data_IF_617870705004
#
_entry.id   IF_617870705004
#
_cell.length_a   1.000
_cell.length_b   1.000
_cell.length_c   1.000
_cell.angle_alpha   90.00
_cell.angle_beta   90.00
_cell.angle_gamma   90.00
#
_symmetry.space_group_name_H-M   'P 1'
#
loop_
_entity.id
_entity.type
_entity.pdbx_description
1 polymer ?
#
# COMPACT_ATOMS: atom_id res chain seq x y z
N UNK A 1 97.48 12.77 7.69
CA UNK A 1 96.98 13.25 9.03
C UNK A 1 95.50 12.95 8.87
N UNK A 2 94.94 11.61 10.26
CA UNK A 2 93.92 11.22 9.89
C UNK A 2 92.91 11.83 11.32
N UNK A 3 92.49 12.48 11.30
CA UNK A 3 91.52 12.78 12.28
C UNK A 3 90.28 11.87 12.86
N UNK A 4 91.00 11.22 14.32
CA UNK A 4 89.84 10.62 14.89
C UNK A 4 88.71 11.43 15.57
N UNK A 5 87.82 11.41 15.29
CA UNK A 5 86.79 12.07 15.79
C UNK A 5 85.72 11.17 16.77
N UNK A 6 86.45 11.77 18.12
CA UNK A 6 85.97 10.73 19.24
C UNK A 6 84.63 11.70 19.81
N UNK A 7 83.35 10.42 19.21
CA UNK A 7 81.86 10.89 20.07
C UNK A 7 82.21 10.49 21.58
N UNK A 8 81.62 11.75 22.24
CA UNK A 8 81.63 11.51 23.66
C UNK A 8 80.15 10.73 23.88
N UNK A 9 80.36 9.66 25.00
CA UNK A 9 79.22 9.03 25.29
C UNK A 9 78.42 10.36 25.74
N UNK A 10 78.04 11.33 26.28
CA UNK A 10 76.97 12.35 26.29
C UNK A 10 75.79 12.59 25.15
N UNK A 11 77.07 12.63 23.88
CA UNK A 11 76.55 12.49 22.48
C UNK A 11 76.15 11.62 21.67
N UNK A 12 76.44 10.28 22.33
CA UNK A 12 75.76 8.81 21.87
C UNK A 12 74.41 8.49 22.55
N UNK A 13 73.88 9.37 23.87
CA UNK A 13 73.10 9.37 24.32
C UNK A 13 71.95 9.66 23.74
N UNK A 14 72.66 11.40 23.83
CA UNK A 14 71.45 12.32 22.88
C UNK A 14 70.99 11.77 21.42
N UNK A 15 71.82 11.32 20.87
CA UNK A 15 71.52 10.64 19.43
C UNK A 15 70.83 8.80 19.48
N UNK A 16 71.08 8.64 20.56
CA UNK A 16 69.96 7.31 20.58
C UNK A 16 68.71 8.08 21.14
N UNK A 17 68.35 8.50 22.05
CA UNK A 17 67.07 9.06 22.42
C UNK A 17 66.35 10.15 21.19
N UNK A 18 67.14 10.52 20.35
CA UNK A 18 66.59 10.89 19.33
C UNK A 18 66.17 10.52 17.82
N UNK A 19 66.81 9.03 18.25
CA UNK A 19 66.25 8.11 17.39
C UNK A 19 65.45 7.81 17.20
N UNK A 20 65.02 7.20 19.08
CA UNK A 20 63.92 6.62 19.68
C UNK A 20 62.74 7.44 19.76
N UNK A 21 63.14 9.05 19.53
CA UNK A 21 61.72 10.22 19.28
C UNK A 21 61.34 10.04 18.07
N UNK A 22 61.95 9.94 17.18
CA UNK A 22 61.79 9.95 15.58
C UNK A 22 61.27 8.75 15.19
N UNK A 23 61.44 7.54 15.75
CA UNK A 23 60.73 6.45 15.36
C UNK A 23 59.39 6.17 15.90
N UNK A 24 59.06 6.74 17.29
CA UNK A 24 57.83 7.35 17.73
C UNK A 24 56.98 7.66 17.51
N UNK A 25 57.44 9.01 16.80
CA UNK A 25 56.90 9.32 16.14
C UNK A 25 56.30 9.10 14.52
N UNK A 26 57.69 8.85 13.84
CA UNK A 26 56.76 7.83 12.37
C UNK A 26 56.24 6.61 12.88
N UNK A 27 56.02 5.78 13.70
CA UNK A 27 54.81 4.69 14.20
C UNK A 27 53.67 5.42 14.63
N UNK A 28 53.42 6.45 15.22
CA UNK A 28 52.48 7.11 15.48
C UNK A 28 51.64 8.14 14.34
N UNK A 29 52.15 8.36 13.61
CA UNK A 29 52.19 8.88 11.98
C UNK A 29 51.72 7.70 11.04
N UNK A 30 51.68 6.53 11.06
CA UNK A 30 51.63 5.65 10.13
C UNK A 30 50.78 4.25 10.93
N UNK A 31 50.37 4.92 12.09
CA UNK A 31 49.39 4.14 12.31
C UNK A 31 48.11 5.24 12.64
N UNK A 32 48.07 6.40 12.52
CA UNK A 32 46.77 7.37 12.08
C UNK A 32 46.64 7.11 10.50
N UNK A 33 47.78 7.10 10.30
CA UNK A 33 47.18 6.98 8.24
C UNK A 33 46.47 5.71 8.30
N UNK A 34 46.96 4.42 9.01
CA UNK A 34 45.97 2.86 8.92
C UNK A 34 45.32 3.02 9.55
N UNK A 35 44.49 3.83 10.63
CA UNK A 35 43.32 3.52 11.39
C UNK A 35 42.65 4.75 10.53
N UNK A 36 42.57 5.47 9.41
CA UNK A 36 41.78 6.18 8.10
C UNK A 36 41.88 5.34 6.62
N UNK A 37 42.47 4.19 6.72
CA UNK A 37 42.14 3.32 5.97
C UNK A 37 41.10 2.46 5.68
N UNK A 38 40.77 2.29 6.81
CA UNK A 38 40.13 0.80 7.33
C UNK A 38 38.64 1.20 7.61
N UNK A 39 37.89 2.20 7.48
CA UNK A 39 36.38 2.51 7.34
C UNK A 39 36.05 2.17 5.61
N UNK A 40 35.87 0.59 5.89
CA UNK A 40 35.39 0.60 4.62
C UNK A 40 33.99 1.97 3.75
N UNK A 41 34.77 2.33 3.08
CA UNK A 41 34.00 3.25 2.28
C UNK A 41 32.57 2.60 1.72
N UNK A 42 31.72 3.20 1.96
CA UNK A 42 30.16 2.52 1.72
C UNK A 42 29.93 3.28 0.71
N UNK A 43 29.59 1.65 -0.19
CA UNK A 43 29.31 1.97 -1.72
C UNK A 43 27.68 1.05 -1.92
N UNK A 44 27.75 1.47 -2.86
CA UNK A 44 26.50 1.02 -3.18
C UNK A 44 26.36 -1.27 -4.20
N UNK A 45 27.50 -1.54 -4.20
CA UNK A 45 27.38 -2.43 -4.44
C UNK A 45 26.22 -3.72 -4.00
N UNK A 46 26.25 -3.46 -2.08
CA UNK A 46 25.39 -4.15 -1.90
C UNK A 46 23.59 -3.70 -2.21
N UNK A 47 23.37 -3.02 -2.42
CA UNK A 47 22.10 -2.10 -2.41
C UNK A 47 21.37 -2.75 -3.66
N UNK A 48 20.08 -3.36 -3.03
CA UNK A 48 19.20 -4.38 -3.79
C UNK A 48 18.27 -3.81 -4.34
N UNK A 49 18.08 -1.89 -4.10
CA UNK A 49 16.86 -1.17 -4.82
C UNK A 49 17.51 -1.23 -6.21
N UNK A 50 17.11 -1.00 -7.49
CA UNK A 50 17.04 -0.94 -8.92
C UNK A 50 16.20 -0.19 -9.49
N UNK A 51 16.78 0.65 -10.39
CA UNK A 51 15.91 1.53 -10.95
C UNK A 51 15.69 1.29 -12.88
N UNK A 52 15.01 0.71 -13.32
CA UNK A 52 14.66 0.31 -14.32
C UNK A 52 14.28 1.37 -15.71
N UNK A 53 13.96 2.51 -15.33
CA UNK A 53 13.11 4.04 -16.09
C UNK A 53 11.61 4.07 -16.07
N UNK A 54 10.67 3.03 -15.55
CA UNK A 54 9.49 3.20 -15.18
C UNK A 54 8.88 4.58 -14.88
N UNK A 55 8.15 5.48 -15.82
CA UNK A 55 7.57 6.76 -16.08
C UNK A 55 6.64 6.74 -14.97
N UNK A 56 6.97 6.70 -13.63
CA UNK A 56 5.61 6.57 -12.42
C UNK A 56 6.22 7.20 -11.05
N UNK A 57 5.71 7.93 -10.93
CA UNK A 57 5.17 8.75 -9.87
C UNK A 57 6.45 8.04 -8.63
N UNK A 58 5.48 7.40 -8.13
CA UNK A 58 5.45 6.46 -7.17
C UNK A 58 6.34 5.46 -7.15
N UNK A 59 7.08 4.90 -7.97
CA UNK A 59 8.09 3.77 -8.47
C UNK A 59 9.24 4.83 -8.21
N UNK A 60 9.51 6.03 -8.63
CA UNK A 60 10.53 6.71 -8.57
C UNK A 60 10.90 7.43 -7.30
N UNK A 61 9.82 8.02 -6.60
CA UNK A 61 9.74 8.46 -5.39
C UNK A 61 10.11 7.15 -4.37
N UNK A 62 9.78 6.25 -4.60
CA UNK A 62 10.11 4.68 -3.81
C UNK A 62 11.68 4.34 -3.69
N UNK A 63 12.07 4.60 -4.93
CA UNK A 63 13.01 4.39 -5.25
C UNK A 63 14.41 5.26 -4.88
N UNK A 64 14.27 6.46 -5.20
CA UNK A 64 14.65 7.73 -4.67
C UNK A 64 14.74 7.87 -2.74
N UNK A 65 13.57 7.52 -2.31
CA UNK A 65 13.80 7.12 -0.79
C UNK A 65 14.99 6.38 -0.32
N UNK A 66 14.40 4.62 -1.10
CA UNK A 66 15.16 4.05 -0.52
C UNK A 66 16.88 3.94 -1.30
N UNK A 67 17.54 4.66 -2.13
CA UNK A 67 18.75 4.85 -1.83
C UNK A 67 19.04 6.37 -1.16
N UNK A 68 18.50 7.27 -0.79
CA UNK A 68 19.02 8.44 0.06
C UNK A 68 18.71 7.14 1.37
N UNK A 69 17.82 6.25 1.96
CA UNK A 69 17.80 6.04 3.12
C UNK A 69 19.23 5.34 3.37
N UNK A 70 19.32 4.19 2.20
CA UNK A 70 20.62 3.38 2.03
C UNK A 70 22.25 4.51 2.45
N UNK A 71 21.80 5.70 1.37
CA UNK A 71 23.34 6.24 1.34
C UNK A 71 23.62 6.83 3.06
N UNK A 72 22.39 7.39 3.77
CA UNK A 72 21.93 7.66 5.12
C UNK A 72 23.08 6.28 5.89
N UNK A 73 22.11 5.39 5.59
CA UNK A 73 22.78 4.48 6.75
C UNK A 73 24.13 3.55 6.47
N UNK A 74 24.38 3.31 5.45
CA UNK A 74 26.08 3.35 5.08
C UNK A 74 27.32 4.36 4.69
N UNK A 75 26.62 5.40 5.33
CA UNK A 75 27.97 6.45 5.61
C UNK A 75 28.47 6.76 4.06
N UNK A 76 27.47 6.93 2.98
CA UNK A 76 28.61 6.81 1.50
C UNK A 76 28.39 8.44 1.37
N UNK A 77 29.65 8.94 1.05
CA UNK A 77 30.05 10.48 0.70
C UNK A 77 29.48 10.58 -0.65
N UNK A 78 28.96 12.04 -0.80
CA UNK A 78 28.63 12.24 -1.84
C UNK A 78 29.11 11.72 -3.35
N UNK A 79 30.50 11.67 -3.07
CA UNK A 79 31.09 11.57 -4.30
C UNK A 79 30.96 10.16 -4.49
N UNK A 80 31.18 9.14 -3.86
CA UNK A 80 31.17 7.78 -4.18
C UNK A 80 30.07 7.86 -4.28
N UNK A 81 28.80 8.29 -4.06
CA UNK A 81 27.41 7.94 -4.42
C UNK A 81 27.35 8.59 -5.78
N UNK A 82 27.22 9.35 -6.48
CA UNK A 82 27.46 9.82 -7.53
C UNK A 82 28.59 9.16 -8.80
N UNK A 83 29.45 8.15 -8.37
CA UNK A 83 30.25 7.21 -9.10
C UNK A 83 29.80 6.02 -9.12
N UNK A 84 29.14 5.48 -7.91
CA UNK A 84 28.00 4.45 -8.01
C UNK A 84 26.66 4.24 -8.34
N UNK A 85 26.41 5.62 -8.34
CA UNK A 85 24.85 5.63 -8.99
C UNK A 85 24.30 4.65 -10.28
N UNK A 86 25.77 4.72 -11.13
CA UNK A 86 24.97 3.90 -12.44
C UNK A 86 24.84 2.36 -12.46
N UNK A 87 25.42 1.74 -10.99
CA UNK A 87 25.12 0.21 -10.44
C UNK A 87 23.70 0.17 -10.31
N UNK A 88 22.87 1.37 -9.84
CA UNK A 88 21.26 1.12 -9.72
C UNK A 88 20.84 1.41 -10.48
N UNK A 89 20.99 1.67 -11.90
CA UNK A 89 20.04 1.48 -12.96
C UNK A 89 20.39 0.33 -14.17
N UNK A 90 18.93 0.11 -14.61
CA UNK A 90 19.27 -1.51 -15.70
C UNK A 90 18.02 -0.83 -16.58
N UNK A 91 17.92 -1.01 -17.90
CA UNK A 91 17.31 -0.95 -18.80
C UNK A 91 16.94 0.38 -19.26
N UNK A 92 16.29 1.32 -19.55
CA UNK A 92 16.30 2.61 -20.42
C UNK A 92 16.88 3.96 -19.69
N UNK A 93 17.01 3.10 -18.10
CA UNK A 93 17.26 4.24 -17.69
C UNK A 93 19.02 3.91 -17.37
N UNK A 94 19.59 2.96 -17.67
CA UNK A 94 20.77 2.55 -18.04
C UNK A 94 21.33 3.80 -18.82
N UNK A 95 20.56 3.36 -20.11
CA UNK A 95 20.39 4.70 -21.08
C UNK A 95 20.58 5.93 -21.45
N UNK A 96 19.66 6.19 -20.71
CA UNK A 96 19.45 7.68 -19.70
C UNK A 96 21.09 8.18 -19.36
N UNK A 97 20.77 7.70 -18.38
CA UNK A 97 22.18 8.07 -17.78
C UNK A 97 23.36 8.54 -18.31
N UNK A 98 23.64 7.47 -19.03
CA UNK A 98 24.77 7.55 -20.18
C UNK A 98 24.91 8.91 -20.72
N UNK A 99 24.01 9.74 -21.16
CA UNK A 99 23.82 10.67 -21.61
C UNK A 99 23.51 12.01 -21.38
N UNK A 100 23.02 12.06 -19.89
CA UNK A 100 23.37 12.97 -19.04
C UNK A 100 24.20 12.88 -17.67
N UNK A 101 25.09 12.28 -17.60
CA UNK A 101 25.68 11.80 -16.46
C UNK A 101 27.11 13.34 -16.23
N UNK A 102 26.95 13.78 -17.44
CA UNK A 102 28.03 14.96 -17.23
C UNK A 102 27.33 16.14 -16.67
N UNK A 103 26.21 16.31 -16.58
CA UNK A 103 25.41 17.64 -16.33
C UNK A 103 25.12 17.48 -14.39
N UNK A 104 25.23 16.21 -14.25
CA UNK A 104 25.45 16.07 -12.44
C UNK A 104 26.89 16.15 -11.85
N UNK A 105 26.71 17.09 -11.19
CA UNK A 105 27.83 17.99 -10.29
C UNK A 105 27.46 17.41 -9.17
N UNK A 106 26.83 17.17 -8.63
CA UNK A 106 26.60 16.76 -7.14
C UNK A 106 25.43 15.67 -7.03
N UNK A 107 25.35 15.29 -5.91
CA UNK A 107 24.47 14.43 -5.15
C UNK A 107 22.99 14.44 -5.93
N UNK A 108 22.63 15.98 -5.02
CA UNK A 108 21.30 16.28 -5.40
C UNK A 108 20.58 16.43 -6.86
N UNK A 109 21.86 16.58 -7.94
CA UNK A 109 21.47 17.42 -9.16
C UNK A 109 21.08 16.04 -10.19
N UNK A 110 21.92 14.40 -9.41
CA UNK A 110 21.27 13.38 -9.94
C UNK A 110 19.45 13.05 -8.98
N UNK A 111 19.50 13.30 -8.16
CA UNK A 111 17.93 13.17 -7.53
C UNK A 111 16.60 14.14 -8.27
N UNK A 112 17.37 15.60 -8.52
CA UNK A 112 16.82 16.20 -9.50
C UNK A 112 16.64 15.86 -11.00
N UNK A 113 17.73 15.58 -11.87
CA UNK A 113 17.17 15.16 -12.68
C UNK A 113 16.81 13.51 -13.28
N UNK A 114 16.62 12.55 -11.91
CA UNK A 114 16.04 11.69 -11.95
C UNK A 114 14.30 12.05 -11.89
N UNK A 115 14.12 13.05 -11.15
CA UNK A 115 12.55 13.30 -11.10
C UNK A 115 12.52 14.08 -11.96
N UNK A 116 12.86 15.15 -12.34
CA UNK A 116 12.45 15.84 -14.26
C UNK A 116 12.30 14.70 -14.90
N UNK A 117 12.65 13.19 -15.21
CA UNK A 117 12.63 12.91 -16.35
C UNK A 117 11.99 11.43 -16.24
N UNK A 118 11.89 11.08 -15.27
CA UNK A 118 11.01 9.72 -14.77
C UNK A 118 9.71 10.32 -14.23
N UNK A 119 9.61 11.19 -13.40
CA UNK A 119 8.34 11.92 -12.56
C UNK A 119 8.47 12.98 -13.10
N UNK A 120 7.83 13.47 -14.21
CA UNK A 120 7.39 15.03 -14.16
C UNK A 120 6.53 15.54 -13.25
N UNK A 121 6.37 16.06 -12.25
CA UNK A 121 5.50 16.51 -11.30
C UNK A 121 4.47 16.59 -11.81
N UNK A 122 2.89 16.39 -11.97
CA UNK A 122 1.76 16.24 -12.07
C UNK A 122 1.55 18.00 -11.57
N UNK A 123 0.85 18.84 -12.36
CA UNK A 123 0.54 20.12 -12.08
C UNK A 123 -0.30 20.11 -11.02
N UNK A 124 -0.57 20.69 -10.19
CA UNK A 124 -1.72 20.68 -8.99
C UNK A 124 -2.65 20.64 -9.38
N UNK A 125 -3.28 21.28 -10.51
CA UNK A 125 -4.94 20.96 -10.97
C UNK A 125 -5.13 19.69 -11.62
N UNK A 126 -3.92 18.86 -12.31
CA UNK A 126 -4.41 17.87 -12.97
C UNK A 126 -4.27 16.56 -11.36
N UNK A 127 -3.97 17.07 -10.45
CA UNK A 127 -3.30 16.04 -8.96
C UNK A 127 -5.23 16.57 -8.59
N UNK A 128 -5.54 17.46 -8.46
CA UNK A 128 -7.10 17.50 -8.30
C UNK A 128 -7.65 17.34 -8.62
N UNK A 129 -8.07 16.98 -9.99
CA UNK A 129 -8.98 16.38 -11.21
C UNK A 129 -8.96 14.72 -10.74
N UNK A 130 -7.58 14.25 -10.58
CA UNK A 130 -7.61 12.87 -10.33
C UNK A 130 -8.13 12.39 -8.90
N UNK A 131 -7.85 13.22 -8.15
CA UNK A 131 -8.06 13.07 -6.37
C UNK A 131 -9.92 13.40 -6.50
N UNK A 132 -10.42 14.11 -7.32
CA UNK A 132 -11.97 14.15 -6.92
C UNK A 132 -12.99 13.45 -7.81
N UNK A 133 -11.97 12.48 -9.04
CA UNK A 133 -12.23 11.78 -10.03
C UNK A 133 -13.01 10.19 -9.77
N UNK A 134 -12.25 9.87 -8.71
CA UNK A 134 -12.61 8.50 -8.56
C UNK A 134 -12.93 8.35 -6.86
N UNK A 135 -14.39 8.24 -6.79
CA UNK A 135 -15.15 7.61 -5.14
C UNK A 135 -14.86 6.56 -4.82
N UNK A 136 -15.07 6.55 -3.62
CA UNK A 136 -14.56 5.03 -2.77
C UNK A 136 -15.99 4.21 -3.38
N UNK A 137 -15.50 2.97 -3.86
CA UNK A 137 -16.44 2.28 -4.39
C UNK A 137 -16.66 0.87 -2.96
N UNK A 138 -17.84 -0.12 -3.19
CA UNK A 138 -18.34 -0.64 -1.69
C UNK A 138 -17.38 -1.47 -1.65
N UNK A 139 -16.57 -2.19 -2.33
CA UNK A 139 -15.73 -3.26 -2.39
C UNK A 139 -14.36 -2.89 -1.83
N UNK A 140 -13.85 -1.44 -1.54
CA UNK A 140 -12.46 -0.90 -0.99
C UNK A 140 -12.55 -0.67 0.24
N UNK A 141 -11.83 -1.02 0.51
CA UNK A 141 -11.15 -0.69 2.33
C UNK A 141 -11.08 0.54 2.55
N UNK A 142 -11.51 1.67 3.70
CA UNK A 142 -11.14 2.59 4.10
C UNK A 142 -9.41 2.92 4.40
N UNK A 143 -8.58 2.24 4.79
CA UNK A 143 -7.61 2.19 4.91
C UNK A 143 -6.71 2.45 3.26
N UNK A 144 -7.34 1.47 2.49
CA UNK A 144 -6.51 1.62 1.20
C UNK A 144 -7.33 2.59 0.72
N UNK A 145 -8.07 3.27 0.61
CA UNK A 145 -8.72 4.34 -0.17
C UNK A 145 -7.96 5.84 0.58
N UNK A 146 -7.82 5.96 1.83
CA UNK A 146 -6.77 6.71 2.44
C UNK A 146 -5.92 6.78 1.93
N UNK A 147 -5.16 5.71 2.24
CA UNK A 147 -3.70 5.76 1.68
C UNK A 147 -3.54 6.25 0.01
N UNK A 148 -4.21 5.94 -0.56
CA UNK A 148 -4.29 6.26 -1.94
C UNK A 148 -4.50 7.88 -2.02
N UNK A 149 -5.85 8.26 -1.90
CA UNK A 149 -5.75 9.56 -1.83
C UNK A 149 -4.74 10.73 -0.65
N UNK A 150 -4.17 10.05 0.23
CA UNK A 150 -2.79 10.98 0.95
C UNK A 150 -1.65 10.76 0.10
N UNK A 151 -1.72 9.78 -0.75
CA UNK A 151 -0.57 9.66 -1.78
C UNK A 151 -0.76 10.88 -2.99
N UNK A 152 -1.49 10.85 -3.55
CA UNK A 152 -2.44 12.05 -4.48
C UNK A 152 -1.71 13.45 -3.99
N UNK A 153 -2.62 13.77 -2.46
CA UNK A 153 -2.35 15.22 -1.55
C UNK A 153 -0.57 15.37 -1.71
N UNK A 154 0.01 14.01 -1.17
CA UNK A 154 1.68 14.77 -1.43
C UNK A 154 2.72 15.01 -2.70
N UNK A 155 1.55 14.65 -3.08
CA UNK A 155 2.24 15.33 -4.64
C UNK A 155 2.04 17.04 -4.75
N UNK A 156 1.35 17.71 -4.51
CA UNK A 156 1.45 18.99 -4.17
C UNK A 156 2.39 19.85 -2.94
N UNK A 157 2.48 20.87 -3.01
CA UNK A 157 3.60 21.76 -2.51
C UNK A 157 3.42 21.48 -1.03
N UNK A 158 4.30 21.42 -0.32
CA UNK A 158 4.25 21.57 1.16
C UNK A 158 3.89 22.35 1.60
N UNK A 159 2.61 22.60 2.60
CA UNK A 159 2.20 23.91 3.84
C UNK A 159 0.88 24.34 2.47
N UNK A 160 0.27 23.82 1.84
CA UNK A 160 -0.61 24.39 0.67
C UNK A 160 -1.94 23.95 1.52
N UNK A 161 -2.09 23.21 2.51
CA UNK A 161 -3.28 22.24 2.99
C UNK A 161 -2.95 21.64 4.47
N UNK A 162 -3.89 21.98 5.17
CA UNK A 162 -3.50 21.49 6.84
C UNK A 162 -4.30 20.43 6.64
N UNK A 163 -4.41 19.35 7.90
CA UNK A 163 -5.27 17.87 7.66
C UNK A 163 -6.97 18.34 8.07
N UNK A 164 -7.11 19.08 8.32
CA UNK A 164 -8.56 19.45 8.73
C UNK A 164 -9.04 19.93 7.32
N UNK A 165 -8.40 20.30 5.99
CA UNK A 165 -8.89 21.03 4.97
C UNK A 165 -8.61 19.53 3.57
N UNK A 166 -7.95 18.70 4.01
CA UNK A 166 -8.17 17.33 3.45
C UNK A 166 -8.53 16.48 3.69
N UNK A 167 -9.20 16.66 5.09
CA UNK A 167 -10.33 15.63 5.61
C UNK A 167 -10.98 16.27 5.08
N UNK A 168 -11.77 17.66 4.74
CA UNK A 168 -12.69 18.00 3.97
C UNK A 168 -13.44 17.22 2.63
N UNK A 169 -11.89 17.40 1.88
CA UNK A 169 -11.95 17.10 0.38
C UNK A 169 -11.79 15.30 0.62
N UNK A 170 -11.31 14.58 1.26
CA UNK A 170 -11.87 13.23 1.43
C UNK A 170 -13.30 12.67 1.60
N UNK A 171 -13.58 13.35 2.76
CA UNK A 171 -15.04 12.85 3.44
C UNK A 171 -15.75 13.22 2.40
N UNK A 172 -16.24 14.12 1.37
CA UNK A 172 -16.90 14.10 -0.05
C UNK A 172 -16.66 13.15 -0.86
N UNK A 173 -15.81 12.20 -0.77
CA UNK A 173 -15.58 11.28 -1.54
C UNK A 173 -15.39 9.68 -0.98
N UNK A 174 -15.97 9.51 0.60
CA UNK A 174 -16.17 8.37 1.01
C UNK A 174 -17.63 7.97 0.72
N UNK A 175 -17.84 6.46 0.74
CA UNK A 175 -18.91 5.78 0.60
C UNK A 175 -19.86 6.36 1.90
N UNK A 176 -20.72 6.38 1.39
CA UNK A 176 -22.42 6.10 2.10
C UNK A 176 -22.05 5.17 3.41
N UNK A 177 -21.78 4.13 3.32
CA UNK A 177 -21.65 3.23 4.27
C UNK A 177 -20.80 3.72 5.68
N UNK A 178 -19.96 4.62 5.10
CA UNK A 178 -18.89 5.24 6.17
C UNK A 178 -19.82 6.42 6.94
N UNK A 179 -20.56 7.46 5.99
CA UNK A 179 -20.65 8.64 6.19
C UNK A 179 -22.35 8.59 6.90
N UNK A 180 -22.40 7.45 7.24
CA UNK A 180 -23.77 7.27 8.03
C UNK A 180 -23.53 6.91 9.35
N UNK A 181 -22.67 6.63 9.61
CA UNK A 181 -21.95 6.34 10.86
C UNK A 181 -21.31 7.33 11.61
N UNK A 182 -20.03 7.77 11.00
CA UNK A 182 -19.43 9.45 10.61
C UNK A 182 -19.58 10.09 10.35
N UNK A 183 -20.40 11.08 11.65
CA UNK A 183 -20.29 12.38 10.78
C UNK A 183 -19.33 13.12 10.83
N UNK A 184 -19.13 14.35 9.97
CA UNK A 184 -17.61 14.97 9.78
C UNK A 184 -17.24 15.62 10.75
N UNK A 185 -18.01 16.53 11.59
CA UNK A 185 -17.53 17.21 12.95
C UNK A 185 -17.29 16.29 14.59
N UNK A 186 -17.04 14.79 14.14
CA UNK A 186 -16.75 13.86 15.17
C UNK A 186 -14.96 13.72 15.04
N UNK A 187 -14.70 13.80 13.82
CA UNK A 187 -13.20 13.38 13.29
C UNK A 187 -12.28 14.68 13.26
N UNK A 188 -11.18 15.15 14.07
CA UNK A 188 -10.01 15.83 13.38
C UNK A 188 -8.84 15.52 12.59
N UNK A 189 -8.45 14.34 12.83
CA UNK A 189 -7.63 13.48 12.44
C UNK A 189 -7.78 12.25 11.10
N UNK A 190 -7.00 12.03 10.76
CA UNK A 190 -6.84 10.32 9.65
C UNK A 190 -7.28 9.50 10.67
N UNK A 191 -6.49 9.46 11.76
CA UNK A 191 -6.23 8.41 12.57
C UNK A 191 -7.87 8.37 12.98
N UNK A 192 -8.40 9.00 13.45
CA UNK A 192 -9.89 8.99 14.13
C UNK A 192 -10.93 8.44 13.08
N UNK A 193 -10.66 8.72 11.97
CA UNK A 193 -11.12 8.40 10.47
C UNK A 193 -11.22 6.90 10.40
N UNK A 194 -9.78 6.39 10.05
CA UNK A 194 -9.39 5.11 10.44
C UNK A 194 -10.02 4.12 11.08
N UNK A 195 -9.47 4.53 12.48
CA UNK A 195 -10.13 3.84 13.89
C UNK A 195 -11.90 3.69 13.77
N UNK A 196 -12.10 4.53 13.45
CA UNK A 196 -14.09 4.61 13.05
C UNK A 196 -14.04 3.25 11.64
N UNK A 197 -13.40 3.93 10.78
CA UNK A 197 -13.56 2.98 9.46
C UNK A 197 -13.77 1.40 9.82
N UNK A 198 -12.52 1.40 10.32
CA UNK A 198 -11.94 0.10 10.76
C UNK A 198 -13.37 -0.61 12.04
N UNK A 199 -13.73 -0.19 12.68
CA UNK A 199 -14.80 -0.84 13.39
C UNK A 199 -15.98 -0.91 12.60
N UNK A 200 -16.48 -0.10 11.83
CA UNK A 200 -17.35 -0.09 10.56
C UNK A 200 -17.70 -1.32 9.78
N UNK A 201 -16.14 -1.69 9.14
CA UNK A 201 -15.65 -2.22 8.18
C UNK A 201 -15.80 -3.95 9.24
N UNK A 202 -15.39 -3.94 10.07
CA UNK A 202 -15.64 -5.05 10.97
C UNK A 202 -17.14 -5.29 11.60
N UNK A 203 -17.80 -4.47 11.88
CA UNK A 203 -19.23 -4.64 12.14
C UNK A 203 -20.44 -5.32 10.99
N UNK A 204 -20.23 -4.75 9.49
CA UNK A 204 -20.76 -4.99 8.65
C UNK A 204 -19.75 -6.82 8.36
N UNK A 205 -18.60 -6.80 8.54
CA UNK A 205 -18.48 -8.42 8.06
C UNK A 205 -19.43 -9.48 9.20
N UNK A 206 -19.14 -8.78 10.34
CA UNK A 206 -19.88 -9.66 11.40
C UNK A 206 -21.67 -9.34 10.67
N UNK A 207 -22.08 -8.77 10.79
CA UNK A 207 -23.94 -8.59 9.97
C UNK A 207 -23.85 -9.45 8.65
N UNK A 208 -23.01 -9.51 7.73
CA UNK A 208 -23.03 -10.00 6.44
C UNK A 208 -22.57 -11.68 6.87
N UNK A 209 -21.82 -12.18 7.84
CA UNK A 209 -21.67 -13.73 8.43
C UNK A 209 -22.71 -14.27 9.22
N UNK A 210 -23.67 -13.15 9.89
CA UNK A 210 -25.23 -13.53 10.92
C UNK A 210 -26.22 -13.74 10.09
N UNK A 211 -26.01 -12.82 8.55
CA UNK A 211 -27.26 -13.13 7.43
C UNK A 211 -26.77 -14.17 7.03
N UNK A 212 -28.09 -15.67 7.06
CA UNK A 212 -27.92 -17.03 6.53
C UNK A 212 -28.15 -16.40 5.49
N UNK A 213 -27.40 -16.69 4.46
CA UNK A 213 -27.35 -17.40 3.32
C UNK A 213 -28.91 -17.94 2.99
N UNK A 214 -29.88 -17.34 3.26
CA UNK A 214 -31.37 -17.86 2.96
C UNK A 214 -31.90 -16.72 2.23
N UNK A 215 -33.26 -17.42 1.41
CA UNK A 215 -33.73 -16.53 0.50
C UNK A 215 -34.86 -15.77 1.82
N UNK A 216 -34.66 -14.52 1.98
CA UNK A 216 -35.04 -13.59 2.82
C UNK A 216 -36.44 -13.47 2.39
N UNK A 217 -37.28 -13.91 1.77
CA UNK A 217 -38.87 -14.14 1.47
C UNK A 217 -39.34 -13.53 2.92
N UNK A 218 -38.91 -12.41 3.39
CA UNK A 218 -40.18 -11.77 4.15
C UNK A 218 -41.42 -10.79 3.26
N UNK A 219 -42.02 -12.24 2.64
CA UNK A 219 -43.32 -11.59 1.91
C UNK A 219 -44.36 -12.77 2.78
N UNK A 220 -45.13 -12.60 3.55
CA UNK A 220 -46.14 -13.05 4.12
C UNK A 220 -46.87 -13.36 2.80
N UNK A 221 -46.41 -14.98 2.47
CA UNK A 221 -46.90 -15.51 1.47
C UNK A 221 -48.14 -16.30 2.00
N UNK A 222 -49.03 -15.64 2.07
CA UNK A 222 -50.82 -16.54 2.23
C UNK A 222 -50.28 -17.55 1.71
N UNK A 223 -50.67 -18.48 1.66
CA UNK A 223 -50.45 -19.61 1.73
C UNK A 223 -51.88 -19.57 0.45
N UNK A 224 -51.10 -20.08 -0.93
CA UNK A 224 -52.22 -20.36 -2.27
C UNK A 224 -52.54 -21.49 -2.07
N UNK A 225 -53.89 -21.87 -2.52
CA UNK A 225 -54.34 -23.27 -2.96
C UNK A 225 -53.96 -23.48 -3.84
N UNK A 226 -52.94 -24.38 -4.52
CA UNK A 226 -52.60 -25.21 -5.77
C UNK A 226 -53.89 -25.65 -6.61
N UNK A 227 -54.39 -25.86 -5.92
CA UNK A 227 -55.76 -26.15 -6.94
C UNK A 227 -57.05 -25.44 -7.82
N UNK A 228 -56.93 -24.17 -6.72
CA UNK A 228 -57.86 -22.82 -7.22
C UNK A 228 -57.31 -21.54 -7.43
N UNK A 229 -55.95 -21.36 -7.01
CA UNK A 229 -54.98 -20.19 -6.58
C UNK A 229 -55.07 -19.69 -5.79
N UNK A 230 -56.51 -19.37 -5.20
CA UNK A 230 -57.28 -18.58 -4.64
C UNK A 230 -56.24 -18.53 -2.69
N UNK A 231 -56.02 -17.34 -1.91
CA UNK A 231 -55.32 -17.26 -0.95
C UNK A 231 -56.43 -17.55 -0.33
N UNK A 232 -55.60 -17.50 1.16
CA UNK A 232 -56.21 -18.07 2.58
C UNK A 232 -56.91 -19.85 3.01
N UNK A 233 -56.22 -20.49 1.86
CA UNK A 233 -56.41 -21.78 2.11
C UNK A 233 -55.09 -23.01 1.61
N UNK A 234 -55.23 -24.22 2.10
CA UNK A 234 -54.39 -25.01 1.26
C UNK A 234 -55.06 -25.77 0.14
N UNK A 235 -54.41 -26.49 -0.37
CA UNK A 235 -54.76 -27.83 -1.19
C UNK A 235 -55.60 -28.43 -0.45
N UNK A 236 -55.29 -29.10 0.97
CA UNK A 236 -56.53 -30.38 1.63
C UNK A 236 -57.99 -29.62 2.00
N UNK A 237 -57.96 -28.20 2.30
CA UNK A 237 -58.85 -27.42 2.56
C UNK A 237 -59.84 -26.81 1.67
N UNK A 238 -59.54 -26.86 0.41
CA UNK A 238 -60.12 -26.52 -0.85
C UNK A 238 -61.51 -27.03 -1.46
N UNK A 239 -62.41 -26.24 -0.62
CA UNK A 239 -63.93 -26.93 -0.84
C UNK A 239 -64.16 -26.73 -2.47
N UNK A 240 -63.57 -26.16 -3.23
CA UNK A 240 -64.18 -26.55 -5.27
C UNK A 240 -63.47 -27.65 -5.59
N UNK A 241 -62.49 -28.23 -4.66
CA UNK A 241 -62.21 -29.56 -4.63
C UNK A 241 -62.79 -30.40 -4.18
N UNK A 242 -63.15 -30.95 -2.98
CA UNK A 242 -63.95 -31.43 -2.11
C UNK A 242 -65.66 -31.57 -2.24
N UNK A 243 -65.86 -30.68 -3.52
CA UNK A 243 -67.28 -30.37 -4.37
C UNK A 243 -67.26 -31.26 -5.69
N UNK A 244 -65.75 -31.30 -6.15
CA UNK A 244 -65.51 -31.81 -7.56
C UNK A 244 -65.41 -33.58 -6.95
N UNK A 245 -64.88 -33.62 -6.04
CA UNK A 245 -64.61 -34.82 -5.44
C UNK A 245 -65.99 -35.51 -5.51
N UNK A 246 -66.54 -34.57 -4.42
CA UNK A 246 -67.74 -35.65 -3.70
C UNK A 246 -68.84 -35.74 -5.28
N UNK A 247 -69.03 -34.52 -6.56
CA UNK A 247 -69.46 -35.19 -7.69
C UNK A 247 -69.39 -36.07 -8.42
N UNK A 248 -67.95 -36.36 -8.60
CA UNK A 248 -67.68 -37.37 -9.11
C UNK A 248 -67.41 -38.80 -8.29
N UNK A 249 -67.53 -38.99 -7.04
CA UNK A 249 -68.13 -40.41 -6.30
C UNK A 249 -69.33 -40.66 -6.70
N UNK A 250 -70.45 -39.63 -6.41
CA UNK A 250 -71.66 -39.74 -6.97
C UNK A 250 -71.88 -39.96 -7.96
N UNK A 251 -71.07 -39.42 -9.26
CA UNK A 251 -71.31 -40.17 -10.37
C UNK A 251 -70.97 -41.92 -10.42
N UNK A 252 -70.27 -42.04 -9.91
CA UNK A 252 -69.16 -43.06 -9.53
C UNK A 252 -70.20 -44.57 -9.17
N UNK A 253 -71.02 -43.85 -8.60
CA UNK A 253 -72.25 -44.83 -7.39
C UNK A 253 -73.19 -44.96 -8.38
N UNK A 254 -73.31 -43.93 -9.31
CA UNK A 254 -74.45 -44.24 -10.30
C UNK A 254 -73.84 -45.17 -11.52
N UNK A 255 -73.07 -45.38 -11.60
CA UNK A 255 -72.54 -46.47 -12.66
C UNK A 255 -72.16 -47.98 -12.70
N UNK A 256 -72.22 -47.94 -11.35
CA UNK A 256 -72.13 -49.46 -10.75
C UNK A 256 -73.62 -50.29 -11.05
N UNK A 257 -73.78 -51.39 -12.43
CA UNK A 257 -75.06 -52.00 -11.94
C UNK A 257 -74.92 -53.30 -11.37
N UNK A 258 -76.04 -53.36 -10.73
CA UNK A 258 -76.25 -54.35 -9.90
C UNK A 258 -76.24 -56.11 -10.26
N UNK A 259 -75.25 -56.71 -9.91
CA UNK A 259 -74.47 -58.26 -10.58
C UNK A 259 -75.38 -58.31 -8.92
N UNK A 260 -76.48 -58.41 -8.95
CA UNK A 260 -77.90 -59.75 -8.04
C UNK A 260 -78.58 -60.20 -9.21
N UNK A 261 -78.55 -61.84 -9.28
CA UNK A 261 -79.28 -62.77 -9.85
C UNK A 261 -79.80 -63.02 -11.21
N UNK A 262 -79.05 -64.47 -11.08
CA UNK A 262 -80.41 -65.64 -11.58
C UNK A 262 -79.37 -66.73 -11.43
N UNK A 263 -80.14 -67.74 -10.82
CA UNK A 263 -80.03 -68.97 -10.86
C UNK A 263 -81.64 -69.63 -11.19
N UNK A 264 -81.13 -70.13 -12.16
CA UNK A 264 -82.21 -71.80 -12.26
C UNK A 264 -81.35 -72.62 -13.19
#
# INVERSE_FOLDING_TARGET
>A
MATNIQMTNEQLHALIEAVRSSAVSAAGNAAASASDASKTKGSFSTCTHRFGGARSHDEVEEFITNIVTYKELEDISDENALKGISLLFYGIASTWWQGVRKEAKCWNDVISLIREHFSPTKPAYQVYMEFFEKKQSDSVAIDTFVVEKRALLAQLPEGRHNEETELDFLYGLLNIKYRKHIPRQSISTFRDLLEQGRIIEHNELEVVEAQPKGPLRGANRVERCTYCNFRGHTFEVCRKRQARDHTSEVSRKRQAPDQTNEAN
#
